data_IF_983126050313
#
_entry.id   IF_983126050313
#
_cell.length_a   1.000
_cell.length_b   1.000
_cell.length_c   1.000
_cell.angle_alpha   90.00
_cell.angle_beta   90.00
_cell.angle_gamma   90.00
#
_symmetry.space_group_name_H-M   'P 1'
#
loop_
_entity.id
_entity.type
_entity.pdbx_description
1 polymer ?
#
# COMPACT_ATOMS: atom_id res chain seq x y z
N UNK A 1 -11.49 19.55 47.49
CA UNK A 1 -11.90 18.50 48.48
C UNK A 1 -10.71 18.50 48.99
N UNK A 2 -11.05 16.90 49.87
CA UNK A 2 -9.75 17.18 50.69
C UNK A 2 -8.51 16.11 49.65
N UNK A 3 -7.43 15.58 50.11
CA UNK A 3 -6.39 15.05 49.28
C UNK A 3 -7.01 13.39 50.19
N UNK A 4 -6.98 12.49 48.83
CA UNK A 4 -7.33 10.94 49.59
C UNK A 4 -8.92 11.18 49.08
N UNK A 5 -9.50 11.70 48.94
CA UNK A 5 -10.98 11.31 48.33
C UNK A 5 -10.71 10.77 46.98
N UNK A 6 -11.35 9.37 46.53
CA UNK A 6 -11.66 9.04 45.68
C UNK A 6 -12.77 9.88 44.71
N UNK A 7 -12.52 10.06 43.45
CA UNK A 7 -13.55 10.14 42.18
C UNK A 7 -13.37 9.03 41.47
N UNK A 8 -15.08 9.17 41.12
CA UNK A 8 -15.36 7.56 40.56
C UNK A 8 -15.66 8.42 39.22
N UNK A 9 -15.07 7.85 38.12
CA UNK A 9 -14.87 8.58 36.87
C UNK A 9 -15.48 7.07 35.67
N UNK A 10 -16.38 7.90 34.56
CA UNK A 10 -17.53 6.97 33.68
C UNK A 10 -17.17 7.80 32.59
N UNK A 11 -16.83 6.71 31.31
CA UNK A 11 -16.69 7.00 30.37
C UNK A 11 -17.56 6.10 29.75
N UNK A 12 -17.88 6.85 28.45
CA UNK A 12 -19.64 6.27 28.03
C UNK A 12 -19.66 6.85 26.28
N UNK A 13 -19.90 5.19 25.56
CA UNK A 13 -19.62 5.64 23.89
C UNK A 13 -21.35 5.81 24.13
N UNK A 14 -21.88 6.46 22.24
CA UNK A 14 -23.07 6.76 22.17
C UNK A 14 -24.04 5.30 22.18
N UNK A 15 -23.37 4.40 22.02
CA UNK A 15 -24.14 2.83 22.38
C UNK A 15 -24.49 2.33 23.63
N UNK A 16 -24.10 3.75 24.56
CA UNK A 16 -24.21 3.39 26.23
C UNK A 16 -22.83 2.34 26.25
N UNK A 17 -22.31 1.44 26.08
CA UNK A 17 -21.21 1.48 26.52
C UNK A 17 -20.82 1.67 27.41
N UNK A 18 -19.92 1.62 28.46
CA UNK A 18 -19.12 2.31 29.57
C UNK A 18 -17.51 1.44 30.01
N UNK A 19 -16.62 2.62 30.48
CA UNK A 19 -15.48 2.08 30.87
C UNK A 19 -15.43 2.97 32.11
N UNK A 20 -15.64 2.19 32.98
CA UNK A 20 -15.59 2.56 35.03
C UNK A 20 -13.88 2.70 35.37
N UNK A 21 -13.70 3.55 35.95
CA UNK A 21 -12.57 3.50 36.66
C UNK A 21 -12.42 4.79 37.97
N UNK A 22 -11.38 5.10 38.49
CA UNK A 22 -11.07 5.94 39.92
C UNK A 22 -9.68 6.52 39.78
N UNK A 23 -9.82 8.02 40.41
CA UNK A 23 -8.52 8.20 40.21
C UNK A 23 -8.62 9.17 42.14
N UNK A 24 -7.31 8.95 42.31
CA UNK A 24 -7.50 9.61 44.40
C UNK A 24 -7.11 11.49 43.98
N UNK A 25 -7.88 11.82 44.24
CA UNK A 25 -7.65 13.67 44.74
C UNK A 25 -5.65 13.78 46.00
N UNK A 26 -5.13 14.72 44.69
CA UNK A 26 -3.75 15.01 45.43
C UNK A 26 -3.97 15.85 46.18
N UNK A 27 -2.70 16.33 47.36
CA UNK A 27 -2.97 17.18 48.22
C UNK A 27 -2.98 18.86 47.17
N UNK A 28 -2.64 19.32 46.30
CA UNK A 28 -2.89 20.31 45.50
C UNK A 28 -4.29 20.35 44.89
N UNK A 29 -5.36 19.27 45.12
CA UNK A 29 -6.50 19.00 44.50
C UNK A 29 -6.68 18.62 43.01
N UNK A 30 -5.77 18.01 42.16
CA UNK A 30 -5.38 17.80 41.31
C UNK A 30 -5.75 16.03 41.34
N UNK A 31 -6.18 15.28 39.96
CA UNK A 31 -6.17 14.09 40.50
C UNK A 31 -6.04 13.26 38.37
N UNK A 32 -5.33 12.43 38.49
CA UNK A 32 -5.35 11.93 37.12
C UNK A 32 -5.19 10.18 37.30
N UNK A 33 -5.61 9.42 36.15
CA UNK A 33 -5.96 8.20 35.74
C UNK A 33 -5.11 7.95 34.62
N UNK A 34 -4.16 6.69 34.87
CA UNK A 34 -3.13 6.52 33.84
C UNK A 34 -3.58 5.16 33.54
N UNK A 35 -3.56 4.59 32.27
CA UNK A 35 -3.82 3.25 31.44
C UNK A 35 -5.20 3.22 30.97
N UNK A 36 -6.11 3.86 31.12
CA UNK A 36 -7.52 3.66 30.91
C UNK A 36 -7.70 2.83 29.61
N UNK A 37 -8.03 0.86 29.66
CA UNK A 37 -8.06 1.01 28.61
C UNK A 37 -9.41 1.08 28.11
N UNK A 38 -9.60 1.61 26.54
CA UNK A 38 -10.90 2.09 26.58
C UNK A 38 -11.70 1.26 24.86
N UNK A 39 -10.38 0.42 25.03
CA UNK A 39 -10.71 -0.83 23.63
C UNK A 39 -12.06 -1.52 23.23
N UNK A 40 -12.88 -1.34 24.26
CA UNK A 40 -13.91 -2.08 24.37
C UNK A 40 -15.53 -0.94 23.85
N UNK A 41 -15.18 0.64 23.91
CA UNK A 41 -16.00 1.40 23.38
C UNK A 41 -16.04 1.78 21.80
N UNK A 42 -17.14 2.46 21.21
CA UNK A 42 -16.51 2.36 19.73
C UNK A 42 -16.58 3.80 19.35
N UNK A 43 -16.14 3.63 18.03
CA UNK A 43 -15.74 5.22 17.54
C UNK A 43 -17.08 6.17 17.46
N UNK A 44 -16.70 7.55 17.84
CA UNK A 44 -17.49 8.76 18.15
C UNK A 44 -17.57 9.07 19.25
N UNK A 45 -18.50 10.13 19.73
CA UNK A 45 -18.39 10.93 20.47
C UNK A 45 -18.39 10.31 22.19
N UNK A 46 -17.20 10.10 22.65
CA UNK A 46 -17.46 10.02 24.32
C UNK A 46 -17.70 10.79 25.17
N UNK A 47 -18.85 10.60 26.17
CA UNK A 47 -19.02 11.15 27.27
C UNK A 47 -17.88 10.80 28.65
N UNK A 48 -17.26 11.88 29.19
CA UNK A 48 -16.51 11.63 30.41
C UNK A 48 -16.88 12.35 31.72
N UNK A 49 -17.71 11.29 32.63
CA UNK A 49 -18.56 11.89 33.77
C UNK A 49 -17.58 11.78 35.05
N UNK A 50 -17.33 12.99 35.83
CA UNK A 50 -16.46 12.55 37.22
C UNK A 50 -17.26 12.79 38.12
N UNK A 51 -17.33 12.16 39.51
CA UNK A 51 -18.44 12.19 40.24
C UNK A 51 -17.80 11.45 41.65
N UNK A 52 -17.86 12.41 42.79
CA UNK A 52 -17.32 12.60 43.95
C UNK A 52 -18.18 13.01 45.16
N UNK A 53 -17.92 12.72 46.13
CA UNK A 53 -18.92 13.57 47.40
C UNK A 53 -17.86 14.25 47.83
N UNK A 54 -18.37 15.93 48.47
CA UNK A 54 -18.01 16.63 49.43
C UNK A 54 -17.57 16.01 50.82
N UNK A 55 -17.11 16.33 51.83
CA UNK A 55 -16.85 16.64 53.04
C UNK A 55 -18.16 16.72 53.84
N UNK A 56 -19.17 17.34 53.42
CA UNK A 56 -20.62 17.33 53.48
C UNK A 56 -21.19 16.17 53.31
N UNK A 57 -21.17 15.82 52.65
CA UNK A 57 -22.09 14.48 51.76
C UNK A 57 -22.45 15.28 50.60
N UNK A 58 -22.53 16.23 50.03
CA UNK A 58 -23.03 16.54 48.98
C UNK A 58 -22.18 15.78 47.73
N UNK A 59 -23.10 15.61 46.54
CA UNK A 59 -22.39 14.94 45.24
C UNK A 59 -22.02 16.31 44.69
N UNK A 60 -20.76 16.09 44.23
CA UNK A 60 -20.33 16.68 42.91
C UNK A 60 -19.68 15.82 41.89
N UNK A 61 -19.93 16.56 40.88
CA UNK A 61 -19.88 16.16 39.41
C UNK A 61 -19.55 17.12 38.41
N UNK A 62 -19.06 16.55 37.50
CA UNK A 62 -18.40 17.54 36.16
C UNK A 62 -18.65 16.23 34.70
N UNK A 63 -18.36 17.16 33.64
CA UNK A 63 -18.33 16.27 32.34
C UNK A 63 -18.00 17.04 31.30
N UNK A 64 -17.17 16.45 30.56
CA UNK A 64 -16.81 16.62 29.19
C UNK A 64 -16.81 15.65 27.84
N UNK A 65 -16.39 15.72 27.08
CA UNK A 65 -17.01 14.92 26.00
C UNK A 65 -15.21 14.95 24.80
N UNK A 66 -15.23 13.65 24.21
CA UNK A 66 -14.00 13.76 23.66
C UNK A 66 -14.73 12.98 22.50
N UNK A 67 -13.73 12.43 21.38
CA UNK A 67 -13.99 11.44 19.97
C UNK A 67 -13.27 10.66 19.99
N UNK A 68 -13.40 8.99 20.05
CA UNK A 68 -12.78 7.87 19.46
C UNK A 68 -12.45 7.83 18.16
N UNK A 69 -11.67 7.99 17.68
CA UNK A 69 -11.69 7.20 16.45
C UNK A 69 -10.60 6.20 16.13
N UNK A 70 -10.76 5.41 16.52
CA UNK A 70 -9.38 3.83 16.26
C UNK A 70 -9.82 2.95 15.24
N UNK A 71 -10.68 3.18 14.35
CA UNK A 71 -10.83 2.60 13.55
C UNK A 71 -9.96 3.01 12.04
N UNK A 72 -8.68 2.15 11.78
CA UNK A 72 -7.97 2.07 10.70
C UNK A 72 -8.62 2.13 9.04
N UNK A 73 -8.64 3.17 8.25
CA UNK A 73 -9.39 2.76 6.95
C UNK A 73 -8.72 1.37 6.36
N UNK A 74 -8.66 0.71 5.11
CA UNK A 74 -8.10 0.15 4.39
C UNK A 74 -8.67 0.43 2.86
N UNK A 75 -7.34 -0.63 2.72
CA UNK A 75 -7.19 -0.56 0.68
C UNK A 75 -6.59 -2.53 0.36
N UNK A 76 -6.51 -2.30 -0.63
CA UNK A 76 -5.58 -3.89 -1.52
C UNK A 76 -4.85 -2.97 -3.10
N UNK A 77 -4.25 -3.62 -2.77
CA UNK A 77 -3.12 -3.04 -4.49
C UNK A 77 -3.15 -4.53 -5.04
N UNK A 78 -3.22 -4.20 -6.06
CA UNK A 78 -2.51 -5.43 -6.95
C UNK A 78 -1.90 -4.67 -8.21
N UNK A 79 -0.63 -5.15 -8.90
CA UNK A 79 -0.10 -5.15 -10.11
C UNK A 79 -1.27 -5.81 -10.81
N UNK A 80 -1.27 -5.73 -12.25
CA UNK A 80 -2.42 -6.28 -13.54
C UNK A 80 -1.50 -6.28 -14.94
N UNK A 81 -2.13 -7.92 -15.40
CA UNK A 81 -1.47 -8.34 -16.55
C UNK A 81 -0.44 -9.19 -16.77
N UNK A 82 0.44 -9.46 -15.34
CA UNK A 82 1.53 -10.60 -15.23
C UNK A 82 1.23 -11.89 -16.09
N UNK A 83 0.00 -12.47 -16.55
CA UNK A 83 -0.42 -13.70 -17.28
C UNK A 83 -0.49 -14.19 -16.05
N UNK A 84 -0.20 -15.77 -16.37
CA UNK A 84 -0.78 -16.80 -15.40
C UNK A 84 0.78 -17.46 -14.49
N UNK A 85 2.11 -16.94 -14.48
CA UNK A 85 3.22 -17.01 -13.87
C UNK A 85 3.62 -15.57 -13.15
N UNK A 86 3.18 -15.18 -12.85
CA UNK A 86 3.32 -13.94 -11.98
C UNK A 86 4.57 -13.07 -12.36
N UNK A 87 4.47 -13.03 -13.91
CA UNK A 87 6.26 -12.52 -14.16
C UNK A 87 6.15 -11.62 -15.39
N UNK A 88 5.99 -10.22 -15.24
CA UNK A 88 6.16 -9.42 -16.21
C UNK A 88 7.84 -10.00 -18.28
N UNK A 89 6.76 -10.13 -19.00
CA UNK A 89 7.47 -9.98 -19.80
C UNK A 89 7.69 -8.82 -20.35
N UNK A 90 8.10 -8.53 -21.89
CA UNK A 90 8.13 -7.31 -22.54
C UNK A 90 6.71 -7.06 -23.16
N UNK A 91 6.39 -7.83 -23.55
CA UNK A 91 4.57 -7.51 -24.33
C UNK A 91 3.62 -7.69 -23.09
N UNK A 92 3.91 -8.05 -21.87
CA UNK A 92 3.03 -7.71 -20.70
C UNK A 92 3.35 -6.23 -20.21
N UNK A 93 4.48 -5.58 -20.34
CA UNK A 93 4.76 -4.29 -20.17
C UNK A 93 4.63 -2.86 -20.69
N UNK A 94 4.09 -3.46 -21.91
CA UNK A 94 3.93 -2.67 -23.12
C UNK A 94 4.71 -1.78 -23.87
N UNK A 95 4.33 -0.80 -24.81
CA UNK A 95 5.46 0.14 -25.51
C UNK A 95 5.60 1.33 -24.83
N UNK A 96 4.92 1.56 -23.66
CA UNK A 96 5.12 2.55 -22.86
C UNK A 96 6.18 2.42 -21.13
N UNK A 97 6.33 1.39 -21.74
CA UNK A 97 7.42 0.77 -20.12
C UNK A 97 6.51 0.86 -18.65
N UNK A 98 5.32 0.78 -18.72
CA UNK A 98 5.00 0.36 -17.18
C UNK A 98 3.77 -0.28 -17.46
N UNK A 99 3.21 -1.14 -16.12
CA UNK A 99 2.72 -2.12 -15.72
C UNK A 99 1.17 -0.93 -14.92
N UNK A 100 -0.24 -1.65 -15.03
CA UNK A 100 -1.21 -1.03 -14.32
C UNK A 100 -1.29 -1.54 -13.02
N UNK A 101 -1.54 -1.01 -12.40
CA UNK A 101 -1.73 -1.38 -10.83
C UNK A 101 -3.21 -0.89 -10.35
N UNK A 102 -4.20 -1.92 -10.19
CA UNK A 102 -5.55 -1.32 -9.26
C UNK A 102 -4.99 -1.04 -7.36
N UNK A 103 -5.64 -0.31 -7.35
CA UNK A 103 -6.11 0.56 -5.56
C UNK A 103 -7.48 0.08 -5.84
N UNK A 104 -7.64 -0.82 -4.71
CA UNK A 104 -8.81 -0.90 -4.22
C UNK A 104 -9.09 -0.44 -2.62
N UNK A 105 -10.21 0.18 -2.08
CA UNK A 105 -10.38 0.90 -1.17
C UNK A 105 -11.76 0.15 -0.32
N UNK A 106 -11.59 -0.74 0.59
CA UNK A 106 -12.08 -1.10 1.76
C UNK A 106 -12.79 -0.23 2.93
N UNK A 107 -13.45 -0.87 4.31
CA UNK A 107 -13.47 -0.33 5.22
C UNK A 107 -13.02 0.64 5.94
N UNK A 108 -13.60 1.61 6.45
CA UNK A 108 -12.81 2.76 6.84
C UNK A 108 -12.55 3.53 6.67
N UNK A 109 -12.43 3.48 5.21
CA UNK A 109 -12.13 4.72 4.29
C UNK A 109 -12.86 5.74 3.56
N UNK A 110 -13.26 6.66 3.88
CA UNK A 110 -13.44 7.84 2.55
C UNK A 110 -13.16 9.32 2.35
N UNK A 111 -14.44 9.79 1.98
CA UNK A 111 -13.46 10.45 1.11
C UNK A 111 -12.91 11.81 2.05
N UNK A 112 -12.03 12.42 1.58
CA UNK A 112 -11.34 13.30 2.27
C UNK A 112 -9.63 12.73 2.73
N UNK A 113 -9.78 10.98 2.94
CA UNK A 113 -8.78 10.49 3.56
C UNK A 113 -7.44 10.98 2.27
N UNK A 114 -6.38 11.35 3.22
CA UNK A 114 -5.04 11.06 2.45
C UNK A 114 -4.55 10.04 1.85
N UNK A 115 -4.46 9.64 0.76
CA UNK A 115 -3.84 8.58 -0.36
C UNK A 115 -2.64 9.22 -0.55
N UNK A 116 -1.31 8.15 -0.36
CA UNK A 116 -0.08 8.24 -1.04
C UNK A 116 0.09 7.21 -1.72
N UNK A 117 0.92 7.33 -3.07
CA UNK A 117 1.19 5.86 -3.48
C UNK A 117 2.53 5.90 -4.07
N UNK A 118 3.45 5.23 -3.94
CA UNK A 118 5.09 5.15 -4.26
C UNK A 118 5.56 4.25 -5.03
N UNK A 119 5.88 4.04 -6.20
CA UNK A 119 6.45 2.88 -6.68
C UNK A 119 7.74 2.01 -5.69
N UNK A 120 8.67 0.96 -6.15
CA UNK A 120 9.68 0.29 -5.86
C UNK A 120 10.98 1.18 -5.19
N UNK A 121 11.34 2.69 -6.27
CA UNK A 121 11.88 3.52 -6.02
C UNK A 121 12.04 4.38 -5.09
N UNK A 122 10.52 4.61 -4.52
CA UNK A 122 10.08 5.66 -3.53
C UNK A 122 9.49 6.99 -4.58
N UNK A 123 9.25 6.94 -5.58
CA UNK A 123 8.57 8.01 -6.37
C UNK A 123 7.23 8.10 -6.39
N UNK A 124 6.45 9.04 -5.90
CA UNK A 124 5.48 9.78 -5.77
C UNK A 124 4.91 9.17 -7.28
N UNK A 125 3.43 8.17 -7.36
CA UNK A 125 2.59 8.22 -8.43
C UNK A 125 1.60 9.02 -8.03
N UNK A 126 1.05 9.00 -7.21
CA UNK A 126 -0.09 9.75 -6.27
C UNK A 126 0.26 10.14 -5.23
N UNK A 127 -0.68 11.62 -4.76
CA UNK A 127 -0.48 12.21 -3.91
C UNK A 127 -1.89 12.96 -3.79
N UNK A 128 -2.88 12.82 -2.65
CA UNK A 128 -3.78 13.62 -2.43
C UNK A 128 -5.19 12.95 -2.14
N UNK A 129 -6.26 13.63 -1.93
CA UNK A 129 -7.57 13.06 -1.32
C UNK A 129 -8.20 11.84 -1.79
N UNK A 130 -7.99 10.89 -1.31
CA UNK A 130 -9.21 9.67 -1.68
C UNK A 130 -10.89 10.56 -1.92
N UNK A 131 -11.30 10.26 -3.44
CA UNK A 131 -12.33 11.09 -3.79
C UNK A 131 -13.17 9.92 -4.17
N UNK A 132 -14.70 10.58 -4.48
CA UNK A 132 -15.99 9.70 -4.32
C UNK A 132 -15.80 8.47 -5.60
N UNK A 133 -15.09 8.61 -6.61
CA UNK A 133 -15.04 7.87 -7.63
C UNK A 133 -14.12 7.15 -7.54
N UNK A 134 -13.12 7.01 -6.78
CA UNK A 134 -11.82 6.25 -6.07
C UNK A 134 -12.64 5.38 -5.59
N UNK A 135 -13.69 5.70 -4.42
CA UNK A 135 -14.21 4.61 -3.70
C UNK A 135 -15.08 3.53 -4.28
N UNK A 136 -15.73 4.47 -5.37
CA UNK A 136 -16.87 3.93 -5.82
C UNK A 136 -15.70 2.24 -7.35
N UNK A 137 -14.83 2.92 -8.04
CA UNK A 137 -14.01 2.38 -8.86
C UNK A 137 -12.84 1.74 -8.95
N UNK A 138 -12.11 2.06 -7.36
CA UNK A 138 -10.48 2.11 -7.09
C UNK A 138 -10.10 3.09 -7.74
N UNK A 139 -8.54 3.34 -8.21
CA UNK A 139 -7.44 3.99 -8.76
C UNK A 139 -7.05 3.07 -8.86
N UNK A 140 -6.60 3.06 -10.49
CA UNK A 140 -5.87 2.64 -11.64
C UNK A 140 -4.54 3.56 -11.53
N UNK A 141 -3.13 3.20 -11.58
CA UNK A 141 -2.06 4.09 -11.95
C UNK A 141 -0.80 3.04 -12.67
N UNK A 142 -0.22 3.64 -13.46
CA UNK A 142 0.92 3.00 -14.19
C UNK A 142 1.66 3.26 -13.27
N UNK A 143 2.47 1.98 -13.56
CA UNK A 143 3.73 2.10 -12.71
C UNK A 143 5.11 1.98 -13.42
N UNK A 144 6.01 2.61 -13.83
CA UNK A 144 7.07 2.46 -14.72
C UNK A 144 7.76 1.34 -13.67
N UNK A 145 7.99 0.59 -15.34
CA UNK A 145 9.49 -0.60 -15.20
C UNK A 145 10.98 -0.43 -15.65
N UNK A 146 11.95 0.00 -15.16
CA UNK A 146 12.84 0.16 -15.36
C UNK A 146 13.36 -1.04 -15.99
N UNK A 147 14.40 -0.19 -16.67
CA UNK A 147 14.94 -1.40 -18.43
C UNK A 147 15.84 -2.63 -17.49
N UNK A 148 16.24 -2.60 -16.32
CA UNK A 148 16.83 -3.66 -16.36
C UNK A 148 16.55 -3.93 -14.76
N UNK A 149 14.71 -3.81 -14.47
CA UNK A 149 14.23 -4.41 -13.25
C UNK A 149 13.85 -5.91 -13.68
N UNK A 150 14.60 -6.34 -12.43
CA UNK A 150 13.89 -7.71 -11.81
C UNK A 150 12.73 -7.79 -11.23
N UNK A 151 12.12 -6.71 -10.66
CA UNK A 151 10.90 -6.69 -10.08
C UNK A 151 10.50 -5.37 -10.58
N UNK A 152 8.97 -5.35 -10.43
CA UNK A 152 8.58 -3.79 -10.16
C UNK A 152 7.48 -3.91 -8.77
N UNK A 153 7.27 -2.86 -8.14
CA UNK A 153 6.47 -2.93 -7.00
C UNK A 153 6.24 -1.46 -6.92
N UNK A 154 4.98 -1.75 -5.95
CA UNK A 154 4.00 -0.32 -5.93
C UNK A 154 3.57 -0.60 -4.13
N UNK A 155 3.76 0.62 -3.43
CA UNK A 155 2.96 0.82 -2.25
C UNK A 155 2.22 2.02 -2.27
N UNK A 156 0.86 1.90 -1.73
CA UNK A 156 0.01 2.93 -1.19
C UNK A 156 -0.32 2.89 0.37
N UNK A 157 -0.62 3.74 0.75
CA UNK A 157 -1.00 4.34 2.01
C UNK A 157 -2.01 5.42 2.24
N UNK A 158 -3.24 4.80 3.18
CA UNK A 158 -4.33 5.58 3.34
C UNK A 158 -3.86 6.08 4.65
N UNK A 159 -4.53 7.34 5.15
CA UNK A 159 -4.50 7.92 6.19
C UNK A 159 -5.45 8.87 6.47
N UNK A 160 -6.57 8.25 7.64
CA UNK A 160 -7.41 9.53 7.91
C UNK A 160 -6.76 11.01 8.84
N UNK A 161 -7.81 12.00 8.72
CA UNK A 161 -7.61 13.56 9.44
C UNK A 161 -7.26 12.82 10.39
N UNK A 162 -7.57 11.59 11.53
CA UNK A 162 -7.09 11.24 13.24
C UNK A 162 -5.87 10.38 13.53
N UNK A 163 -5.27 10.52 12.09
CA UNK A 163 -3.86 9.74 12.38
C UNK A 163 -3.96 8.24 11.79
N UNK A 164 -4.97 7.88 11.78
CA UNK A 164 -4.73 5.94 11.20
C UNK A 164 -4.80 5.98 10.53
N UNK A 165 -3.84 5.25 10.12
CA UNK A 165 -3.39 4.78 8.60
C UNK A 165 -3.27 3.08 8.62
N UNK A 166 -3.21 2.77 6.72
CA UNK A 166 -2.98 1.39 6.45
C UNK A 166 -2.15 1.66 5.32
N UNK A 167 -1.31 0.71 5.10
CA UNK A 167 -0.30 0.60 3.38
C UNK A 167 -0.67 -1.04 3.27
N UNK A 168 -1.06 -0.96 2.04
CA UNK A 168 -0.29 -2.12 1.34
C UNK A 168 0.68 -2.41 0.30
N UNK A 169 0.97 -3.61 -0.33
CA UNK A 169 1.85 -3.34 -1.26
C UNK A 169 1.89 -4.65 -2.33
N UNK A 170 2.00 -4.53 -3.63
CA UNK A 170 2.39 -5.75 -4.50
C UNK A 170 3.30 -5.32 -4.90
N UNK A 171 4.14 -6.76 -5.10
CA UNK A 171 5.66 -7.22 -6.22
C UNK A 171 5.61 -8.33 -6.66
N UNK A 172 5.75 -7.72 -8.39
CA UNK A 172 5.55 -9.17 -9.49
C UNK A 172 7.02 -8.91 -10.03
N UNK A 173 7.83 -10.10 -10.44
CA UNK A 173 8.84 -10.26 -10.88
C UNK A 173 8.71 -9.81 -12.36
N UNK A 174 10.10 -9.41 -13.10
CA UNK A 174 10.21 -8.85 -14.26
C UNK A 174 10.85 -10.23 -15.24
N UNK A 175 10.88 -10.34 -15.92
CA UNK A 175 12.15 -11.61 -16.94
C UNK A 175 12.10 -10.82 -18.53
N UNK A 176 12.44 -9.72 -18.91
CA UNK A 176 12.66 -9.13 -19.50
C UNK A 176 14.30 -9.28 -20.59
N UNK A 177 14.04 -10.56 -20.38
CA UNK A 177 15.34 -11.02 -21.48
C UNK A 177 15.05 -11.18 -22.55
N UNK A 178 15.75 -10.20 -23.38
CA UNK A 178 15.92 -10.04 -24.82
C UNK A 178 15.92 -11.21 -25.42
N UNK A 179 15.30 -11.86 -26.56
CA UNK A 179 15.97 -13.10 -27.33
C UNK A 179 17.11 -12.74 -27.58
N UNK A 180 18.20 -14.01 -27.33
CA UNK A 180 19.98 -13.99 -28.09
C UNK A 180 19.64 -14.78 -29.32
N UNK A 181 19.52 -14.43 -30.24
CA UNK A 181 19.41 -14.60 -32.00
C UNK A 181 20.75 -14.54 -32.31
N UNK A 182 21.72 -15.93 -33.12
CA UNK A 182 23.07 -15.47 -33.51
C UNK A 182 22.33 -15.98 -34.90
N UNK A 183 23.18 -15.68 -36.26
CA UNK A 183 23.27 -16.06 -37.09
C UNK A 183 25.50 -15.53 -37.97
N UNK A 184 25.51 -16.98 -38.14
CA UNK A 184 26.96 -17.33 -39.24
C UNK A 184 26.68 -17.69 -40.60
N UNK A 185 28.31 -17.32 -41.07
CA UNK A 185 28.40 -17.90 -42.53
C UNK A 185 29.23 -18.64 -42.27
N UNK A 186 29.99 -20.03 -43.12
CA UNK A 186 30.65 -20.26 -42.99
C UNK A 186 31.75 -19.77 -44.28
N UNK A 187 32.62 -20.24 -44.25
CA UNK A 187 33.64 -19.90 -45.67
C UNK A 187 33.19 -19.89 -46.97
N UNK A 188 32.83 -19.06 -47.71
CA UNK A 188 32.51 -19.57 -49.19
C UNK A 188 33.44 -19.71 -50.15
N UNK A 189 33.05 -21.14 -50.63
CA UNK A 189 34.02 -21.55 -51.71
C UNK A 189 35.50 -22.74 -50.85
N UNK A 190 35.02 -22.50 -50.17
CA UNK A 190 36.17 -23.10 -48.90
C UNK A 190 37.33 -22.06 -48.29
N UNK A 191 37.59 -20.83 -49.30
CA UNK A 191 38.57 -19.87 -49.53
C UNK A 191 38.36 -18.33 -48.92
N UNK A 192 36.94 -18.38 -48.99
CA UNK A 192 36.61 -17.36 -49.18
C UNK A 192 36.63 -16.52 -50.57
N UNK A 193 36.90 -16.69 -51.33
CA UNK A 193 36.97 -16.33 -52.76
C UNK A 193 36.03 -16.92 -53.75
N UNK A 194 35.59 -16.60 -54.72
CA UNK A 194 34.93 -16.84 -55.70
C UNK A 194 35.80 -16.82 -57.19
N UNK A 195 36.60 -17.77 -57.29
CA UNK A 195 37.60 -17.39 -59.12
C UNK A 195 36.11 -17.85 -60.02
N UNK A 196 37.15 -17.69 -61.49
CA UNK A 196 36.57 -18.00 -62.76
C UNK A 196 35.65 -19.39 -63.40
N UNK A 197 36.51 -20.45 -62.02
CA UNK A 197 35.78 -21.58 -62.50
C UNK A 197 34.75 -21.93 -61.47
N UNK A 198 34.93 -21.35 -60.37
CA UNK A 198 33.13 -21.07 -59.49
C UNK A 198 32.27 -20.09 -59.95
N UNK A 199 32.89 -19.36 -60.28
CA UNK A 199 31.69 -18.65 -60.57
C UNK A 199 30.47 -19.17 -61.66
N UNK A 200 31.33 -20.17 -62.51
CA UNK A 200 29.90 -21.06 -63.38
C UNK A 200 29.40 -21.93 -62.87
N UNK A 201 29.95 -22.49 -61.57
CA UNK A 201 28.97 -23.33 -60.88
C UNK A 201 28.40 -23.23 -59.82
N UNK A 202 27.24 -23.73 -58.84
CA UNK A 202 26.63 -23.97 -58.15
C UNK A 202 27.44 -23.41 -56.99
N UNK A 203 27.72 -22.51 -56.37
CA UNK A 203 27.89 -22.13 -54.62
C UNK A 203 27.37 -23.05 -53.80
N UNK A 204 27.74 -23.54 -52.44
CA UNK A 204 26.69 -23.35 -51.27
C UNK A 204 27.19 -22.85 -50.17
N UNK A 205 26.03 -22.40 -50.06
CA UNK A 205 26.54 -21.53 -48.72
C UNK A 205 25.72 -21.96 -47.71
N UNK A 206 26.86 -22.27 -46.37
CA UNK A 206 26.16 -22.77 -45.14
C UNK A 206 26.77 -21.83 -44.09
N UNK A 207 26.61 -22.26 -42.92
CA UNK A 207 26.43 -21.73 -41.53
C UNK A 207 25.60 -22.16 -40.51
N UNK A 208 25.60 -21.56 -39.48
CA UNK A 208 25.30 -21.92 -38.44
C UNK A 208 24.05 -21.02 -37.76
N UNK A 209 22.59 -21.42 -37.52
CA UNK A 209 21.49 -20.14 -36.10
C UNK A 209 21.69 -21.13 -35.05
N UNK A 210 21.34 -20.49 -34.02
CA UNK A 210 21.77 -20.42 -32.56
C UNK A 210 20.95 -19.41 -31.90
N UNK A 211 21.24 -19.53 -30.60
CA UNK A 211 20.50 -18.84 -29.59
C UNK A 211 18.91 -19.30 -29.45
N UNK A 212 17.77 -17.81 -29.16
CA UNK A 212 16.78 -18.46 -29.61
C UNK A 212 15.97 -17.96 -30.56
N UNK A 213 16.60 -18.72 -31.63
CA UNK A 213 16.00 -18.67 -33.49
C UNK A 213 15.56 -20.01 -33.25
N UNK A 214 13.82 -20.26 -33.72
CA UNK A 214 13.31 -20.86 -34.06
C UNK A 214 13.19 -21.27 -35.96
N UNK A 215 12.80 -22.80 -35.89
CA UNK A 215 12.23 -23.32 -37.20
C UNK A 215 11.06 -22.68 -37.45
N UNK A 216 10.86 -21.71 -38.73
CA UNK A 216 9.74 -21.43 -39.15
C UNK A 216 8.97 -22.45 -40.01
#
# INVERSE_FOLDING_TARGET
>A
MPAGNIISITITDQNGNVVETTATVNPDGSYSVDDVDVSSLIDGELTVTAETTDNNGNPVSDTDTAFLDATSPSLSVELQGAGEDDVYNIDEIGNNGSVTAQITFGEGTQVGDTLVVVDGNGNELFNGPVSQEMLDAGLALEVPVGTDAQNVSITATVSDPQGNTFSDSDNKGVANIAPEATITIDTIAGDDVINGEEATQTITVTGTVGGDARQG
#
